data_IF_461728202268
#
_entry.id   IF_461728202268
#
_cell.length_a   1.000
_cell.length_b   1.000
_cell.length_c   1.000
_cell.angle_alpha   90.00
_cell.angle_beta   90.00
_cell.angle_gamma   90.00
#
_symmetry.space_group_name_H-M   'P 1'
#
loop_
_entity.id
_entity.type
_entity.pdbx_description
1 polymer ?
#
# COMPACT_ATOMS: atom_id res chain seq x y z
N UNK A 1 0.05 22.68 -12.06
CA UNK A 1 1.13 22.23 -12.56
C UNK A 1 2.42 22.48 -13.49
N UNK A 2 2.84 23.18 -13.58
CA UNK A 2 4.11 24.09 -14.68
C UNK A 2 4.36 22.83 -15.57
N UNK A 3 3.83 23.43 -16.80
CA UNK A 3 4.04 22.31 -18.09
C UNK A 3 5.74 22.37 -18.33
N UNK A 4 6.31 23.89 -17.89
CA UNK A 4 7.96 23.91 -18.11
C UNK A 4 8.49 23.22 -17.11
N UNK A 5 7.98 23.10 -16.32
CA UNK A 5 8.75 21.99 -14.80
C UNK A 5 8.91 20.42 -15.22
N UNK A 6 7.58 20.38 -15.85
CA UNK A 6 7.53 18.39 -16.41
C UNK A 6 8.43 18.59 -17.62
N UNK A 7 8.02 19.06 -18.91
CA UNK A 7 9.05 19.57 -20.16
C UNK A 7 10.71 19.42 -19.69
N UNK A 8 11.19 20.26 -18.51
CA UNK A 8 12.45 19.77 -18.04
C UNK A 8 12.66 18.92 -17.26
N UNK A 9 11.68 18.25 -16.26
CA UNK A 9 11.72 17.10 -16.02
C UNK A 9 11.82 15.51 -16.90
N UNK A 10 11.27 15.84 -17.87
CA UNK A 10 11.41 15.06 -19.09
C UNK A 10 12.42 14.86 -19.76
N UNK A 11 13.19 16.11 -20.15
CA UNK A 11 14.71 16.47 -20.48
C UNK A 11 15.49 15.74 -19.31
N UNK A 12 15.35 15.26 -18.56
CA UNK A 12 16.04 14.62 -17.58
C UNK A 12 16.73 15.77 -16.46
N UNK A 13 16.10 17.27 -16.52
CA UNK A 13 16.46 17.81 -15.46
C UNK A 13 16.60 17.58 -13.90
N UNK A 14 17.73 17.20 -13.16
CA UNK A 14 17.68 16.83 -11.53
C UNK A 14 16.52 17.81 -11.05
N UNK A 15 17.55 18.98 -10.74
CA UNK A 15 16.00 19.98 -9.98
C UNK A 15 14.61 20.10 -10.37
N UNK A 16 14.27 19.47 -11.54
CA UNK A 16 13.40 19.86 -12.30
C UNK A 16 12.52 18.34 -11.42
N UNK A 17 13.06 17.30 -11.89
CA UNK A 17 12.69 16.40 -11.42
C UNK A 17 12.12 15.98 -10.05
N UNK A 18 13.49 16.63 -9.15
CA UNK A 18 13.21 16.60 -7.69
C UNK A 18 11.65 17.86 -6.84
N UNK A 19 11.84 18.54 -7.77
CA UNK A 19 10.71 19.73 -7.63
C UNK A 19 9.12 19.18 -7.94
N UNK A 20 9.26 18.17 -8.88
CA UNK A 20 8.21 17.52 -9.58
C UNK A 20 7.54 16.34 -8.52
N UNK A 21 9.05 15.80 -8.03
CA UNK A 21 8.53 14.76 -7.32
C UNK A 21 8.19 14.94 -5.46
N UNK A 22 8.48 16.06 -5.24
CA UNK A 22 8.12 16.67 -3.98
C UNK A 22 6.36 17.53 -4.48
N UNK A 23 6.32 17.92 -5.07
CA UNK A 23 4.61 18.68 -5.81
C UNK A 23 3.61 17.27 -5.78
N UNK A 24 4.40 16.79 -6.48
CA UNK A 24 3.48 14.90 -7.12
C UNK A 24 3.46 14.35 -5.66
N UNK A 25 4.37 13.95 -4.63
CA UNK A 25 4.44 13.51 -3.15
C UNK A 25 3.09 14.34 -2.72
N UNK A 26 3.09 15.43 -2.19
CA UNK A 26 2.52 16.94 -1.41
C UNK A 26 1.01 16.23 -2.22
N UNK A 27 0.81 16.56 -3.13
CA UNK A 27 -0.56 15.95 -3.98
C UNK A 27 -1.30 14.50 -3.57
N UNK A 28 -0.35 13.97 -3.44
CA UNK A 28 -0.64 12.27 -2.60
C UNK A 28 -1.24 11.23 -4.60
N UNK A 29 -0.55 12.14 -5.57
CA UNK A 29 -0.84 11.00 -6.87
C UNK A 29 0.09 10.32 -6.94
N UNK A 30 -0.55 9.11 -6.67
CA UNK A 30 0.05 7.78 -6.53
C UNK A 30 0.73 7.09 -8.07
N UNK A 31 -0.07 7.44 -9.24
CA UNK A 31 -0.05 7.16 -10.52
C UNK A 31 1.14 8.01 -11.00
N UNK A 32 1.49 9.67 -10.42
CA UNK A 32 2.35 10.08 -11.09
C UNK A 32 3.69 9.62 -10.39
N UNK A 33 3.82 9.42 -9.17
CA UNK A 33 5.03 9.04 -8.76
C UNK A 33 5.59 7.25 -9.29
N UNK A 34 4.81 6.63 -9.23
CA UNK A 34 5.08 5.60 -10.13
C UNK A 34 5.18 5.84 -11.78
N UNK A 35 5.22 7.00 -12.27
CA UNK A 35 5.43 6.98 -13.54
C UNK A 35 7.08 7.72 -13.33
N UNK A 36 7.42 8.81 -12.44
CA UNK A 36 8.59 9.12 -12.25
C UNK A 36 9.63 7.91 -11.24
N UNK A 37 8.81 6.99 -10.69
CA UNK A 37 10.06 6.07 -10.34
C UNK A 37 10.68 4.80 -11.22
N UNK A 38 9.58 4.78 -12.50
CA UNK A 38 9.85 4.61 -13.25
C UNK A 38 10.37 4.47 -14.68
N UNK A 39 10.96 6.04 -14.21
CA UNK A 39 11.83 7.12 -15.28
C UNK A 39 13.29 6.67 -14.48
N UNK A 40 13.12 6.04 -13.41
CA UNK A 40 14.39 5.96 -12.59
C UNK A 40 14.83 7.04 -11.42
N UNK A 41 13.27 7.80 -11.06
CA UNK A 41 14.23 8.62 -9.94
C UNK A 41 13.93 7.93 -8.47
N UNK A 42 14.89 7.91 -8.03
CA UNK A 42 14.85 6.95 -7.08
C UNK A 42 14.47 7.87 -5.66
N UNK A 43 14.05 9.43 -5.26
CA UNK A 43 13.58 9.83 -4.97
C UNK A 43 12.03 9.91 -5.23
N UNK A 44 11.59 9.58 -6.45
CA UNK A 44 10.27 9.34 -6.72
C UNK A 44 9.74 7.97 -5.91
N UNK A 45 10.90 6.75 -5.68
CA UNK A 45 10.42 5.62 -5.54
C UNK A 45 10.33 5.50 -3.68
N UNK A 46 11.38 6.31 -3.42
CA UNK A 46 11.00 6.97 -1.95
C UNK A 46 9.75 7.23 -1.24
N UNK A 47 9.74 8.47 -1.82
CA UNK A 47 7.93 9.07 -1.58
C UNK A 47 7.09 8.10 -1.91
N UNK A 48 7.09 7.30 -3.00
CA UNK A 48 6.17 6.63 -2.90
C UNK A 48 5.94 4.92 -2.04
N UNK A 49 7.00 4.86 -1.75
CA UNK A 49 7.00 3.51 -0.46
C UNK A 49 6.58 4.36 0.38
N UNK A 50 6.68 5.49 1.48
CA UNK A 50 6.09 6.17 2.48
C UNK A 50 4.67 6.94 1.88
N UNK A 51 3.92 7.07 1.13
CA UNK A 51 2.74 7.15 0.88
C UNK A 51 2.43 5.85 0.73
N UNK A 52 2.41 5.16 0.05
CA UNK A 52 2.50 3.53 0.16
C UNK A 52 1.92 3.14 1.52
N UNK A 53 3.34 3.16 2.62
CA UNK A 53 3.11 3.22 3.77
C UNK A 53 1.88 3.84 4.49
N UNK A 54 1.82 5.03 4.77
CA UNK A 54 0.86 5.88 4.78
C UNK A 54 -0.56 5.31 4.84
N UNK A 55 -1.27 4.61 3.66
CA UNK A 55 -2.04 4.32 3.33
C UNK A 55 -2.33 2.85 3.27
N UNK A 56 -1.36 2.22 3.82
CA UNK A 56 -1.46 0.63 4.02
C UNK A 56 -2.02 0.02 2.34
N UNK A 57 -1.17 0.35 1.42
CA UNK A 57 -0.80 -0.16 0.08
C UNK A 57 -0.02 -1.10 0.02
N UNK A 58 -0.70 -2.07 0.57
CA UNK A 58 0.24 -3.75 0.29
C UNK A 58 0.90 -3.88 -0.70
N UNK A 59 -0.31 -3.77 -1.75
CA UNK A 59 0.00 -4.36 -3.17
C UNK A 59 1.05 -3.48 -3.60
N UNK A 60 0.93 -1.91 -3.83
CA UNK A 60 2.31 -1.44 -4.31
C UNK A 60 3.47 -1.42 -3.13
N UNK A 61 3.49 -1.86 -2.38
CA UNK A 61 4.45 -2.29 -1.11
C UNK A 61 4.78 -3.32 -1.86
N UNK A 62 4.30 -4.50 -2.15
CA UNK A 62 4.74 -5.80 -2.56
C UNK A 62 5.38 -5.89 -4.00
N UNK A 63 4.29 -4.54 -4.70
CA UNK A 63 5.01 -4.51 -6.05
C UNK A 63 6.47 -3.88 -6.14
N UNK A 64 6.65 -3.07 -5.34
CA UNK A 64 8.02 -2.73 -5.28
C UNK A 64 9.34 -3.73 -4.55
N UNK A 65 9.11 -4.16 -2.98
CA UNK A 65 9.74 -5.41 -2.83
C UNK A 65 10.19 -6.26 -3.83
N UNK A 66 8.82 -6.76 -4.77
CA UNK A 66 9.16 -7.78 -5.93
C UNK A 66 10.56 -6.86 -7.22
N UNK A 67 10.62 -5.64 -6.79
CA UNK A 67 11.35 -5.21 -8.20
C UNK A 67 12.51 -4.88 -7.08
N UNK A 68 12.71 -5.55 -6.16
CA UNK A 68 14.09 -5.43 -5.06
C UNK A 68 14.40 -3.85 -4.39
N UNK A 69 13.34 -2.98 -4.21
CA UNK A 69 13.33 -2.60 -2.92
C UNK A 69 13.74 -2.58 -1.77
N UNK A 70 14.24 -2.19 -0.88
CA UNK A 70 14.59 -3.08 0.57
C UNK A 70 13.71 -2.30 1.15
N UNK A 71 13.19 -0.99 0.99
CA UNK A 71 12.43 -0.33 2.28
C UNK A 71 11.45 -0.92 1.95
N UNK A 72 10.86 -0.56 0.60
CA UNK A 72 9.25 -1.52 0.20
C UNK A 72 9.14 -2.65 1.37
N UNK A 73 9.74 -3.40 1.31
CA UNK A 73 10.00 -4.85 1.86
C UNK A 73 9.75 -4.65 3.52
N UNK A 74 10.68 -3.93 4.22
CA UNK A 74 10.57 -3.24 5.73
C UNK A 74 9.26 -2.88 5.77
N UNK A 75 8.99 -1.80 5.08
CA UNK A 75 7.56 -1.60 5.53
C UNK A 75 6.69 -2.36 5.62
N UNK A 76 6.66 -3.37 4.44
CA UNK A 76 5.51 -4.55 4.20
C UNK A 76 5.60 -5.52 5.25
N UNK A 77 6.79 -6.09 6.12
CA UNK A 77 7.17 -7.05 6.79
C UNK A 77 6.50 -6.26 7.97
N UNK A 78 6.96 -4.65 8.46
CA UNK A 78 6.25 -4.15 9.54
C UNK A 78 4.91 -3.85 9.39
N UNK A 79 4.45 -3.71 8.22
CA UNK A 79 2.47 -3.73 8.27
C UNK A 79 2.29 -5.55 8.50
N UNK A 80 3.01 -6.30 7.85
CA UNK A 80 1.95 -7.56 8.43
C UNK A 80 2.64 -8.24 9.46
N UNK A 81 3.35 -7.76 10.36
CA UNK A 81 3.95 -7.84 11.65
C UNK A 81 2.63 -7.60 12.40
N UNK A 82 2.10 -6.35 12.21
CA UNK A 82 1.03 -5.35 13.01
C UNK A 82 -0.37 -6.13 12.65
N UNK A 83 -0.89 -6.93 11.59
CA UNK A 83 -1.96 -7.15 11.03
C UNK A 83 -1.69 -9.03 12.00
N UNK A 84 -0.51 -9.36 12.26
CA UNK A 84 -0.11 -10.68 12.77
C UNK A 84 -0.47 -10.61 14.21
N UNK A 85 -0.64 -9.65 14.53
CA UNK A 85 -0.88 -9.21 16.13
C UNK A 85 -2.51 -9.60 16.33
N UNK A 86 -3.64 -9.17 15.08
CA UNK A 86 -4.88 -9.44 14.98
C UNK A 86 -5.04 -10.88 14.75
N UNK A 87 -3.95 -11.51 14.21
CA UNK A 87 -4.11 -12.68 13.44
C UNK A 87 -3.98 -13.66 14.74
N UNK A 88 -2.64 -13.83 15.25
CA UNK A 88 -2.27 -14.73 16.58
C UNK A 88 -3.03 -14.61 18.02
N UNK A 89 -4.00 -13.66 17.93
CA UNK A 89 -4.81 -13.80 18.85
C UNK A 89 -6.10 -14.98 18.17
N UNK A 90 -6.28 -15.08 17.11
CA UNK A 90 -7.45 -15.77 16.89
C UNK A 90 -7.12 -17.26 17.12
N UNK A 91 -5.69 -17.42 16.46
CA UNK A 91 -4.85 -18.99 16.71
C UNK A 91 -4.66 -19.62 18.48
N UNK A 92 -5.38 -18.50 19.25
CA UNK A 92 -4.69 -19.13 20.66
C UNK A 92 -6.14 -19.01 21.24
N UNK A 93 -6.77 -19.41 20.60
CA UNK A 93 -8.39 -19.98 21.24
C UNK A 93 -9.10 -19.05 22.02
N UNK A 94 -9.04 -18.06 22.26
CA UNK A 94 -9.27 -17.30 22.89
C UNK A 94 -10.32 -16.39 22.34
N UNK A 95 -11.47 -16.09 21.83
CA UNK A 95 -12.71 -15.72 22.01
C UNK A 95 -12.92 -14.99 20.60
N UNK A 96 -14.25 -15.22 20.27
CA UNK A 96 -14.89 -14.89 18.90
C UNK A 96 -15.01 -13.10 18.39
N UNK A 97 -13.83 -12.91 17.71
CA UNK A 97 -14.01 -11.51 17.39
C UNK A 97 -15.33 -10.88 16.89
N UNK A 98 -16.22 -10.07 17.69
CA UNK A 98 -17.54 -9.45 17.16
C UNK A 98 -17.34 -8.16 16.01
N UNK A 99 -18.35 -8.60 15.01
CA UNK A 99 -18.02 -7.84 13.92
C UNK A 99 -18.28 -6.30 13.68
N UNK A 100 -17.77 -5.48 15.33
CA UNK A 100 -17.90 -4.14 15.94
C UNK A 100 -16.57 -3.46 15.87
N UNK A 101 -15.23 -4.49 15.86
CA UNK A 101 -14.66 -3.57 16.23
C UNK A 101 -13.66 -3.08 14.68
N UNK A 102 -13.27 -1.78 14.81
CA UNK A 102 -13.26 -0.52 14.01
C UNK A 102 -11.39 -1.23 13.46
N UNK A 103 -11.06 -1.60 13.64
CA UNK A 103 -9.90 -2.59 13.28
C UNK A 103 -9.94 -3.48 12.55
N UNK A 104 -10.92 -4.49 12.42
CA UNK A 104 -11.00 -5.47 11.18
C UNK A 104 -11.29 -4.66 9.85
N UNK A 105 -12.25 -3.56 10.28
CA UNK A 105 -13.03 -3.16 9.22
C UNK A 105 -11.79 -2.72 8.00
N UNK A 106 -10.67 -1.89 8.45
CA UNK A 106 -9.27 -1.28 7.56
C UNK A 106 -8.87 -2.39 7.02
N UNK A 107 -8.08 -3.64 7.09
CA UNK A 107 -7.55 -4.73 6.97
C UNK A 107 -8.26 -5.75 5.76
N UNK A 108 -9.54 -5.68 6.11
CA UNK A 108 -10.18 -7.03 5.45
C UNK A 108 -10.52 -7.16 4.24
N UNK A 109 -10.57 -5.77 3.68
CA UNK A 109 -10.63 -4.70 2.41
C UNK A 109 -10.16 -5.20 1.17
N UNK A 110 -8.12 -5.42 1.83
CA UNK A 110 -6.96 -5.39 1.32
C UNK A 110 -6.86 -6.82 0.93
N UNK A 111 -7.50 -8.01 1.61
CA UNK A 111 -6.74 -9.00 2.14
C UNK A 111 -7.82 -10.31 1.04
N UNK A 112 -9.06 -9.78 0.92
CA UNK A 112 -9.94 -10.71 0.20
C UNK A 112 -10.38 -10.69 -1.35
N UNK A 113 -9.38 -10.39 -1.66
CA UNK A 113 -9.55 -10.28 -3.46
C UNK A 113 -8.50 -10.62 -4.00
N UNK A 114 -8.41 -12.17 -4.56
CA UNK A 114 -9.47 -13.17 -5.00
C UNK A 114 -9.92 -14.39 -4.92
N UNK A 115 -10.46 -15.02 -3.73
CA UNK A 115 -10.12 -15.94 -3.07
C UNK A 115 -11.77 -16.11 -2.56
N UNK A 116 -12.54 -16.83 -3.39
CA UNK A 116 -14.40 -16.93 -2.75
C UNK A 116 -15.77 -15.79 -3.05
N UNK A 117 -16.07 -15.95 -4.13
CA UNK A 117 -17.66 -15.55 -4.45
C UNK A 117 -18.91 -16.64 -4.14
N UNK A 118 -18.77 -17.19 -2.94
CA UNK A 118 -19.20 -18.52 -2.78
C UNK A 118 -20.16 -17.89 -1.21
N UNK A 119 -19.56 -17.29 -0.42
CA UNK A 119 -19.84 -17.60 1.05
C UNK A 119 -20.53 -15.99 1.49
N UNK A 120 -21.11 -15.27 0.47
CA UNK A 120 -22.51 -13.62 0.79
C UNK A 120 -23.57 -14.62 0.49
N UNK A 121 -24.38 -14.95 0.88
CA UNK A 121 -25.69 -14.65 1.01
C UNK A 121 -26.59 -15.49 2.35
N UNK A 122 -26.98 -14.27 3.33
CA UNK A 122 -27.84 -14.33 3.75
C UNK A 122 -27.35 -14.48 5.05
N UNK A 123 -27.01 -13.46 6.10
CA UNK A 123 -26.41 -13.24 7.71
C UNK A 123 -27.67 -14.71 8.13
N UNK A 124 -26.39 -15.29 8.59
CA UNK A 124 -26.41 -15.82 9.74
C UNK A 124 -25.72 -17.27 9.98
N UNK A 125 -24.53 -17.46 10.38
CA UNK A 125 -23.64 -18.61 10.52
C UNK A 125 -22.88 -19.43 9.71
N UNK A 126 -21.60 -18.66 9.42
CA UNK A 126 -20.46 -19.52 8.62
C UNK A 126 -20.34 -20.61 10.11
N UNK A 127 -21.21 -21.97 10.40
CA UNK A 127 -20.12 -22.66 10.75
C UNK A 127 -19.08 -23.94 9.48
N UNK A 128 -17.95 -23.74 10.04
CA UNK A 128 -17.10 -24.51 9.13
C UNK A 128 -17.40 -25.72 10.20
N UNK A 129 -17.43 -26.56 9.17
CA UNK A 129 -17.40 -28.43 9.44
C UNK A 129 -16.51 -29.11 9.07
#
# INVERSE_FOLDING_TARGET
MDEDLRRRADDGDPDAIGQLVELVGEAGDMAELRRLAEAGGADAVDVLVELAGEREDLAELRRLADLGNTDAAEVLDRAARLALVVIQRRLAGDQPLRHDDAVHRKYEAQICEPYVPSCCQGGALCTQR
#
